data_IF_078200228768
#
_entry.id   IF_078200228768
#
_cell.length_a   1.000
_cell.length_b   1.000
_cell.length_c   1.000
_cell.angle_alpha   90.00
_cell.angle_beta   90.00
_cell.angle_gamma   90.00
#
_symmetry.space_group_name_H-M   'P 1'
#
loop_
_entity.id
_entity.type
_entity.pdbx_description
1 polymer ?
#
# COMPACT_ATOMS: atom_id res chain seq x y z
N UNK A 1 10.56 -12.59 18.24
CA UNK A 1 11.52 -13.16 17.71
C UNK A 1 11.30 -13.90 16.43
N UNK A 2 10.14 -13.92 15.91
CA UNK A 2 9.88 -14.00 14.15
C UNK A 2 10.53 -12.78 13.05
N UNK A 3 9.92 -11.35 13.54
CA UNK A 3 10.19 -10.04 13.45
C UNK A 3 11.56 -10.14 13.37
N UNK A 4 12.58 -10.14 14.02
CA UNK A 4 13.89 -10.13 14.32
C UNK A 4 14.95 -10.51 14.05
N UNK A 5 14.18 -12.04 14.48
CA UNK A 5 15.26 -13.00 13.94
C UNK A 5 14.66 -14.62 13.43
N UNK A 6 15.51 -14.80 12.54
CA UNK A 6 15.12 -16.12 11.53
C UNK A 6 16.23 -17.28 12.15
N UNK A 7 15.42 -18.81 12.63
CA UNK A 7 16.40 -19.86 12.29
C UNK A 7 16.11 -20.77 11.40
N UNK A 8 16.86 -20.75 10.63
CA UNK A 8 16.58 -21.97 9.36
C UNK A 8 16.35 -23.21 9.64
N UNK A 9 15.27 -23.84 9.48
CA UNK A 9 14.81 -25.48 9.76
C UNK A 9 15.11 -26.09 9.01
N UNK A 10 16.20 -25.72 7.81
CA UNK A 10 16.74 -26.64 6.80
C UNK A 10 18.45 -26.44 7.34
N UNK A 11 18.57 -25.75 8.34
CA UNK A 11 20.08 -25.03 8.52
C UNK A 11 20.99 -27.01 10.10
N UNK A 12 21.36 -27.98 10.07
CA UNK A 12 21.56 -28.37 10.93
C UNK A 12 22.13 -27.93 12.50
N UNK A 13 23.03 -27.01 11.77
CA UNK A 13 23.97 -26.43 13.05
C UNK A 13 23.27 -25.18 13.83
N UNK A 14 22.52 -24.69 12.96
CA UNK A 14 21.55 -23.35 13.49
C UNK A 14 20.33 -23.92 14.39
N UNK A 15 20.15 -25.77 14.14
CA UNK A 15 19.05 -25.75 14.90
C UNK A 15 19.85 -26.69 15.97
N UNK A 16 20.98 -26.73 16.34
CA UNK A 16 21.72 -27.70 17.14
C UNK A 16 22.27 -26.61 18.32
N UNK A 17 22.55 -25.45 17.40
CA UNK A 17 23.37 -24.03 18.28
C UNK A 17 22.10 -23.45 18.92
N UNK A 18 20.60 -23.61 18.80
CA UNK A 18 19.48 -22.32 19.12
C UNK A 18 20.32 -21.11 18.59
N UNK A 19 21.14 -20.88 17.24
CA UNK A 19 21.27 -19.69 16.52
C UNK A 19 20.49 -19.21 15.78
N UNK A 20 20.52 -17.73 15.99
CA UNK A 20 19.80 -17.29 14.78
C UNK A 20 20.17 -15.68 14.25
N UNK A 21 19.91 -15.39 12.98
CA UNK A 21 20.36 -14.28 12.35
C UNK A 21 19.33 -13.28 12.26
N UNK A 22 19.93 -11.85 12.28
CA UNK A 22 18.92 -10.76 12.13
C UNK A 22 18.28 -10.61 10.72
N UNK A 23 16.95 -10.61 10.58
CA UNK A 23 15.90 -11.27 9.56
C UNK A 23 16.31 -9.18 8.60
N UNK A 24 16.85 -8.28 9.35
CA UNK A 24 16.83 -6.96 9.01
C UNK A 24 17.97 -6.26 9.82
N UNK A 25 18.78 -5.38 9.01
CA UNK A 25 19.29 -4.04 9.30
C UNK A 25 19.33 -3.48 10.26
N UNK A 26 17.62 -2.77 10.23
CA UNK A 26 16.99 -2.33 11.56
C UNK A 26 15.39 -2.20 11.68
N UNK A 27 15.13 -2.10 12.83
CA UNK A 27 13.27 -2.44 13.17
C UNK A 27 12.88 -1.16 13.88
N UNK A 28 12.22 -0.82 12.92
CA UNK A 28 11.22 0.92 13.89
C UNK A 28 9.74 0.42 14.05
N UNK A 29 9.07 1.38 14.76
CA UNK A 29 8.12 0.78 15.16
C UNK A 29 6.95 2.25 15.42
N UNK A 30 7.05 2.51 14.21
CA UNK A 30 5.96 4.08 14.08
C UNK A 30 4.55 3.52 14.94
N UNK A 31 4.08 4.72 15.53
CA UNK A 31 2.85 5.13 15.94
C UNK A 31 1.89 4.28 14.87
N UNK A 32 0.28 3.49 15.49
CA UNK A 32 -0.46 3.46 14.17
C UNK A 32 -0.89 4.61 13.57
N UNK A 33 -0.56 4.12 11.91
CA UNK A 33 -0.81 5.14 10.91
C UNK A 33 0.15 6.42 10.81
N UNK A 34 1.88 6.14 11.52
CA UNK A 34 2.06 7.09 11.46
C UNK A 34 3.23 6.82 10.31
N UNK A 35 3.66 5.98 9.42
CA UNK A 35 3.89 5.73 8.61
C UNK A 35 4.00 6.76 7.59
N UNK A 36 3.26 7.69 7.04
CA UNK A 36 2.98 8.58 6.25
C UNK A 36 4.36 9.80 6.93
N UNK A 37 4.06 9.88 8.38
CA UNK A 37 5.11 10.99 8.98
C UNK A 37 6.81 10.74 8.83
N UNK A 38 6.51 9.16 8.77
CA UNK A 38 8.35 8.82 8.96
C UNK A 38 8.40 9.09 7.68
N UNK A 39 7.99 8.70 6.35
CA UNK A 39 8.35 8.62 5.14
C UNK A 39 8.40 10.18 5.00
N UNK A 40 7.40 11.00 5.68
CA UNK A 40 7.88 12.56 5.37
C UNK A 40 8.97 13.14 6.10
N UNK A 41 9.68 12.37 7.23
CA UNK A 41 10.70 12.79 8.32
C UNK A 41 11.85 12.69 6.99
N UNK A 42 11.85 11.37 5.94
CA UNK A 42 12.81 10.76 5.57
C UNK A 42 12.80 11.94 4.53
N UNK A 43 12.05 12.49 3.93
CA UNK A 43 11.81 13.20 2.25
C UNK A 43 12.68 14.36 3.31
N UNK A 44 12.40 14.90 4.35
CA UNK A 44 12.83 16.08 4.53
C UNK A 44 14.21 15.88 5.12
N UNK A 45 14.85 14.55 5.26
CA UNK A 45 16.28 14.98 5.46
C UNK A 45 16.80 14.72 4.31
N UNK A 46 16.37 13.97 3.73
CA UNK A 46 16.89 14.13 1.91
C UNK A 46 17.11 15.43 1.05
N UNK A 47 16.43 15.86 1.20
CA UNK A 47 15.93 17.86 1.07
C UNK A 47 17.09 18.67 1.69
N UNK A 48 17.44 17.89 3.11
CA UNK A 48 18.17 18.92 3.46
C UNK A 48 19.37 18.16 3.34
N UNK A 49 20.27 17.17 3.01
CA UNK A 49 21.14 16.78 2.55
C UNK A 49 21.98 17.16 1.17
N UNK A 50 20.56 17.20 0.00
CA UNK A 50 20.52 17.73 -1.24
C UNK A 50 20.83 19.16 -0.82
N UNK A 51 20.47 20.13 -0.06
CA UNK A 51 20.76 21.84 -0.14
C UNK A 51 22.26 21.36 0.28
N UNK A 52 22.44 21.03 1.16
CA UNK A 52 23.75 20.67 1.70
C UNK A 52 24.97 20.16 0.68
N UNK A 53 24.54 19.15 0.11
CA UNK A 53 25.39 18.51 -1.34
C UNK A 53 25.62 19.74 -2.12
N UNK A 54 24.71 20.75 -2.07
CA UNK A 54 24.68 21.78 -3.35
C UNK A 54 25.93 22.91 -2.58
N UNK A 55 25.69 23.43 -1.70
CA UNK A 55 25.98 23.99 -0.93
C UNK A 55 27.66 23.90 -0.73
N UNK A 56 28.18 22.76 -1.19
CA UNK A 56 29.41 22.15 -0.75
C UNK A 56 30.01 21.54 -1.74
N UNK A 57 29.19 21.90 -3.28
CA UNK A 57 29.70 21.15 -4.43
C UNK A 57 30.33 19.84 -4.28
N UNK A 58 28.99 18.70 -3.86
CA UNK A 58 29.41 17.69 -3.36
C UNK A 58 28.08 16.91 -4.67
N UNK A 59 28.37 15.32 -4.41
CA UNK A 59 27.39 14.46 -5.40
C UNK A 59 25.97 14.73 -5.01
N UNK A 60 25.10 14.83 -5.96
CA UNK A 60 23.58 15.69 -5.58
C UNK A 60 22.93 13.73 -4.85
N UNK A 61 21.78 14.36 -3.83
CA UNK A 61 21.10 13.16 -3.19
C UNK A 61 19.89 12.94 -4.20
N UNK A 62 19.50 13.43 -4.96
CA UNK A 62 18.39 13.47 -5.71
C UNK A 62 18.60 12.98 -7.38
N UNK A 63 17.80 12.61 -7.95
CA UNK A 63 18.10 11.56 -9.16
C UNK A 63 17.69 13.12 -10.15
N UNK A 64 18.24 14.43 -10.44
CA UNK A 64 17.67 15.25 -10.96
C UNK A 64 16.90 14.86 -12.30
N UNK A 65 18.12 14.50 -13.12
CA UNK A 65 17.57 13.87 -14.86
C UNK A 65 16.46 13.20 -14.49
N UNK A 66 16.14 11.87 -13.89
CA UNK A 66 15.21 11.05 -13.74
C UNK A 66 13.87 12.32 -13.42
N UNK A 67 13.92 13.39 -12.15
CA UNK A 67 12.56 13.95 -11.73
C UNK A 67 12.70 15.02 -12.56
N UNK A 68 13.42 15.50 -13.44
CA UNK A 68 13.13 16.49 -14.89
C UNK A 68 12.38 15.93 -15.60
N UNK A 69 12.88 14.75 -16.52
CA UNK A 69 12.08 13.80 -17.38
C UNK A 69 11.09 13.27 -17.34
N UNK A 70 10.80 12.82 -15.77
CA UNK A 70 9.41 11.41 -15.32
C UNK A 70 8.95 12.13 -14.48
N UNK A 71 9.18 12.70 -13.94
CA UNK A 71 8.01 13.56 -12.93
C UNK A 71 7.47 15.36 -13.13
N UNK A 72 6.19 15.39 -12.01
CA UNK A 72 6.01 16.44 -12.87
C UNK A 72 5.64 17.25 -10.80
N UNK A 73 5.42 18.31 -10.48
CA UNK A 73 4.63 18.75 -9.06
C UNK A 73 5.58 18.67 -8.21
N UNK A 74 7.03 18.76 -8.10
CA UNK A 74 7.96 17.92 -7.37
C UNK A 74 8.68 19.35 -6.59
N UNK A 75 8.49 20.93 -7.20
CA UNK A 75 8.70 21.55 -6.35
C UNK A 75 7.68 22.06 -5.41
N UNK A 76 6.73 21.60 -5.93
CA UNK A 76 5.18 21.75 -4.73
C UNK A 76 5.37 20.81 -3.59
N UNK A 77 5.92 19.50 -3.94
CA UNK A 77 5.86 18.69 -3.21
C UNK A 77 7.17 19.00 -2.28
N UNK A 78 8.06 19.73 -2.43
CA UNK A 78 8.97 20.01 -1.18
C UNK A 78 9.12 21.17 -0.83
N UNK A 79 7.96 21.85 -1.56
CA UNK A 79 7.53 23.12 -0.67
C UNK A 79 6.77 22.74 1.22
N UNK A 80 5.60 21.74 1.13
CA UNK A 80 5.22 21.07 1.97
C UNK A 80 5.98 20.15 2.74
N UNK A 81 7.41 19.38 1.94
CA UNK A 81 8.26 18.93 2.87
C UNK A 81 8.76 19.91 3.73
N UNK A 82 8.89 21.14 3.13
CA UNK A 82 9.81 22.15 3.83
C UNK A 82 9.13 22.54 5.09
N UNK A 83 7.51 23.03 4.32
CA UNK A 83 6.89 23.40 5.72
C UNK A 83 6.32 22.48 6.54
N UNK A 84 6.39 21.14 6.61
CA UNK A 84 6.02 20.53 7.86
C UNK A 84 7.13 20.18 8.84
N UNK A 85 6.87 20.46 9.80
CA UNK A 85 8.07 20.93 10.48
C UNK A 85 8.49 19.55 11.62
N UNK A 86 9.43 19.41 12.12
CA UNK A 86 10.31 17.94 12.79
C UNK A 86 9.06 17.91 14.39
N UNK A 87 8.80 18.65 14.90
CA UNK A 87 8.10 18.38 15.87
C UNK A 87 7.01 17.35 15.47
N UNK A 88 6.18 18.09 14.60
CA UNK A 88 4.84 17.37 14.26
C UNK A 88 4.91 15.86 13.56
N UNK A 89 6.44 15.93 12.70
CA UNK A 89 6.92 14.83 11.70
C UNK A 89 7.09 13.40 13.57
N UNK A 90 7.80 14.04 14.14
CA UNK A 90 8.04 13.05 15.26
C UNK A 90 7.15 12.86 16.24
N UNK A 91 6.05 14.10 16.37
CA UNK A 91 4.61 13.47 16.95
C UNK A 91 3.93 12.50 16.45
N UNK A 92 3.93 12.72 15.10
CA UNK A 92 2.65 11.66 14.61
C UNK A 92 3.32 10.65 13.96
N UNK A 93 4.60 10.32 13.89
CA UNK A 93 5.14 9.01 13.51
C UNK A 93 5.23 8.41 14.69
N UNK A 94 5.43 8.70 16.06
CA UNK A 94 6.11 8.45 17.22
C UNK A 94 7.07 7.70 17.16
N UNK A 95 8.33 7.99 15.93
CA UNK A 95 9.66 7.61 16.40
C UNK A 95 10.47 8.84 16.62
N UNK A 96 11.56 8.77 17.60
CA UNK A 96 12.52 9.95 17.53
C UNK A 96 13.34 10.11 16.15
N UNK A 97 13.46 11.60 16.33
CA UNK A 97 13.94 11.73 15.40
C UNK A 97 15.26 11.43 14.54
N UNK A 98 16.18 10.81 15.76
CA UNK A 98 16.91 9.97 15.17
C UNK A 98 17.17 8.28 14.68
N UNK A 99 16.02 8.29 14.97
CA UNK A 99 15.47 7.13 14.03
C UNK A 99 14.82 6.96 12.91
N UNK A 100 14.42 8.27 12.46
CA UNK A 100 13.64 8.81 11.26
C UNK A 100 14.90 9.20 10.75
N UNK A 101 16.22 9.78 10.89
CA UNK A 101 16.95 9.69 10.26
C UNK A 101 17.97 8.97 9.74
N UNK A 102 17.94 7.71 10.72
CA UNK A 102 18.62 6.73 10.67
C UNK A 102 17.89 5.70 9.48
N UNK A 103 16.89 5.75 9.63
CA UNK A 103 16.00 5.14 8.24
C UNK A 103 16.36 5.96 7.07
N UNK A 104 16.32 7.11 6.39
CA UNK A 104 16.40 8.14 5.93
C UNK A 104 18.18 8.15 5.25
N UNK A 105 19.29 7.61 6.35
CA UNK A 105 20.81 7.68 5.96
C UNK A 105 20.70 5.83 5.19
N UNK A 106 19.72 5.18 5.84
CA UNK A 106 20.09 3.45 5.28
C UNK A 106 18.99 4.02 3.73
N UNK A 107 18.45 4.66 3.78
CA UNK A 107 17.86 4.96 2.37
C UNK A 107 18.45 5.53 1.42
N UNK A 108 19.02 6.69 1.65
CA UNK A 108 19.64 7.34 0.75
C UNK A 108 21.29 6.74 0.07
N UNK A 109 21.65 5.58 1.12
CA UNK A 109 22.83 4.54 1.21
C UNK A 109 22.39 3.90 0.13
N UNK A 110 21.15 3.08 -0.45
CA UNK A 110 20.75 2.49 -1.14
C UNK A 110 20.68 2.80 -2.52
N UNK A 111 21.65 1.85 -3.49
CA UNK A 111 21.93 2.32 -4.66
C UNK A 111 20.57 1.91 -5.57
N UNK A 112 19.83 0.79 -5.39
CA UNK A 112 18.93 0.30 -5.70
C UNK A 112 17.84 -0.24 -4.52
N UNK A 113 16.37 -0.14 -4.23
CA UNK A 113 15.63 0.24 -3.33
C UNK A 113 14.13 -0.57 -4.00
N UNK A 114 13.98 -1.27 -3.33
CA UNK A 114 12.42 -1.72 -3.17
C UNK A 114 11.65 -1.42 -1.87
N UNK A 115 10.54 -0.89 -2.52
CA UNK A 115 9.54 -0.54 -1.32
C UNK A 115 8.34 -1.58 -0.86
N UNK A 116 8.75 -1.95 -0.07
CA UNK A 116 7.77 -3.25 0.21
C UNK A 116 6.44 -3.13 0.77
N UNK A 117 4.92 -3.47 1.01
CA UNK A 117 4.29 -3.41 1.81
C UNK A 117 3.16 -4.08 1.33
N UNK A 118 2.02 -3.91 2.53
CA UNK A 118 0.88 -5.00 2.66
C UNK A 118 -0.30 -4.21 3.26
N UNK A 119 -1.04 -4.88 3.85
CA UNK A 119 -2.38 -4.20 4.55
C UNK A 119 -2.14 -3.88 5.91
N UNK A 120 -0.64 -3.87 6.50
CA UNK A 120 -0.29 -2.57 7.35
C UNK A 120 -0.07 -1.10 6.69
N UNK A 121 -0.36 -0.85 5.29
CA UNK A 121 -0.49 0.21 5.17
C UNK A 121 -2.32 0.43 4.55
N UNK A 122 -2.39 -0.49 3.99
CA UNK A 122 -3.44 -0.01 3.03
C UNK A 122 -5.16 -0.73 3.89
N UNK A 123 -4.51 -0.90 4.74
CA UNK A 123 -6.36 -1.02 5.90
C UNK A 123 -6.23 0.25 6.54
N UNK A 124 -5.21 0.92 6.80
CA UNK A 124 -5.91 2.84 7.29
C UNK A 124 -6.81 3.63 6.52
N UNK A 125 -6.81 5.05 7.11
CA UNK A 125 -7.83 5.74 6.75
C UNK A 125 -7.18 6.19 5.85
N UNK A 126 -5.88 6.80 6.16
CA UNK A 126 -4.97 7.57 5.17
C UNK A 126 -4.25 6.21 4.45
N UNK A 127 -4.09 5.25 3.71
CA UNK A 127 -3.71 5.06 3.11
C UNK A 127 -3.51 5.05 1.54
N UNK A 128 -4.60 6.00 1.05
CA UNK A 128 -3.81 6.33 -0.08
C UNK A 128 -2.79 7.49 0.20
N UNK A 129 -3.06 8.94 0.42
CA UNK A 129 -1.78 9.62 1.39
C UNK A 129 -0.57 9.12 1.50
N UNK A 130 -0.84 7.77 2.07
CA UNK A 130 0.65 7.54 2.41
C UNK A 130 1.70 6.56 1.77
N UNK A 131 0.60 5.87 0.93
CA UNK A 131 1.26 5.46 -0.62
C UNK A 131 1.77 6.39 -1.40
N UNK A 132 1.18 7.23 -1.55
CA UNK A 132 1.51 8.51 -2.45
C UNK A 132 2.85 9.27 -1.67
N UNK A 133 3.29 9.12 -0.58
CA UNK A 133 4.39 9.58 0.22
C UNK A 133 5.09 8.70 -0.13
N UNK A 134 5.03 7.16 0.16
CA UNK A 134 6.05 6.18 -0.48
C UNK A 134 6.48 6.36 -1.89
N UNK A 135 5.64 6.61 -2.81
CA UNK A 135 5.99 7.08 -4.37
C UNK A 135 6.97 8.22 -4.45
N UNK A 136 6.34 9.37 -3.60
CA UNK A 136 7.31 10.66 -3.83
C UNK A 136 8.69 10.39 -3.62
N UNK A 137 8.83 9.63 -2.06
CA UNK A 137 10.21 9.19 -1.92
C UNK A 137 10.95 8.66 -3.09
N UNK A 138 10.72 7.72 -3.26
CA UNK A 138 10.76 6.94 -4.17
C UNK A 138 11.47 7.37 -5.57
N UNK A 139 10.53 8.42 -6.06
CA UNK A 139 11.13 9.19 -7.65
C UNK A 139 12.00 10.24 -6.52
N UNK A 140 12.07 10.64 -5.68
CA UNK A 140 12.88 11.80 -5.13
C UNK A 140 14.61 11.12 -5.56
N UNK A 141 14.65 9.89 -5.69
CA UNK A 141 16.02 9.28 -5.91
C UNK A 141 15.91 8.06 -7.22
N UNK A 142 14.95 8.64 -8.11
CA UNK A 142 15.22 7.45 -9.11
C UNK A 142 14.92 6.22 -8.94
N UNK A 143 14.52 5.90 -7.78
CA UNK A 143 14.46 3.84 -7.68
C UNK A 143 12.52 3.80 -8.70
N UNK A 144 12.63 3.89 -9.29
CA UNK A 144 11.39 3.11 -10.32
C UNK A 144 12.09 2.86 -11.48
N UNK A 145 11.65 2.04 -12.14
CA UNK A 145 11.99 1.54 -13.47
C UNK A 145 13.06 1.15 -14.37
N UNK A 146 13.98 0.53 -12.73
CA UNK A 146 15.27 -0.37 -13.33
C UNK A 146 15.28 -1.60 -12.72
N UNK A 147 16.17 -1.73 -13.16
CA UNK A 147 15.75 -3.41 -12.03
C UNK A 147 16.37 -3.03 -10.76
N UNK A 148 16.16 -4.22 -9.98
CA UNK A 148 16.33 -4.14 -8.46
C UNK A 148 15.99 -2.97 -7.33
N UNK A 149 15.05 -2.07 -8.41
CA UNK A 149 14.37 -1.07 -7.92
C UNK A 149 12.42 -0.63 -8.34
N UNK A 150 12.20 -0.67 -6.99
CA UNK A 150 10.43 -0.22 -7.39
C UNK A 150 9.56 -0.40 -6.26
N UNK A 151 8.31 0.05 -6.62
CA UNK A 151 7.41 -0.15 -5.89
C UNK A 151 7.04 -1.74 -5.55
N UNK A 152 6.37 -2.86 -4.41
CA UNK A 152 6.19 -3.73 -4.58
C UNK A 152 4.96 -3.59 -3.10
N UNK A 153 3.70 -3.68 -3.98
CA UNK A 153 2.52 -4.01 -2.92
C UNK A 153 2.33 -5.09 -3.39
N UNK A 154 2.66 -6.15 -1.84
CA UNK A 154 2.81 -7.77 -1.58
C UNK A 154 1.26 -7.64 -1.55
N UNK A 155 0.87 -8.63 -2.27
CA UNK A 155 -1.05 -8.86 -2.00
C UNK A 155 -0.92 -10.40 -1.51
N UNK A 156 -1.99 -10.33 -1.24
CA UNK A 156 -2.21 -11.54 0.15
C UNK A 156 -2.74 -12.83 -1.07
N UNK A 157 -4.36 -12.86 -1.19
CA UNK A 157 -4.88 -13.49 -2.00
C UNK A 157 -3.86 -14.29 -3.63
N UNK A 158 -4.00 -15.56 -3.27
CA UNK A 158 -3.54 -16.24 -4.77
C UNK A 158 -3.62 -15.60 -5.89
N UNK A 159 -4.52 -15.32 -6.47
CA UNK A 159 -5.26 -14.63 -7.56
C UNK A 159 -6.01 -12.94 -7.49
N UNK A 160 -5.75 -12.44 -6.67
CA UNK A 160 -6.13 -11.25 -6.27
C UNK A 160 -6.03 -10.49 -7.35
N UNK A 161 -4.63 -10.45 -7.78
CA UNK A 161 -3.98 -9.46 -9.38
C UNK A 161 -5.04 -10.37 -10.94
N UNK A 162 -5.18 -11.40 -10.72
CA UNK A 162 -5.79 -12.28 -11.69
C UNK A 162 -7.55 -11.89 -12.13
N UNK A 163 -7.85 -11.47 -10.90
CA UNK A 163 -9.51 -10.94 -10.56
C UNK A 163 -9.37 -9.51 -10.89
N UNK A 164 -9.05 -8.74 -11.05
CA UNK A 164 -8.52 -7.45 -11.52
C UNK A 164 -8.49 -7.27 -12.94
N UNK A 165 -7.09 -8.33 -13.79
CA UNK A 165 -7.04 -8.68 -14.94
C UNK A 165 -8.39 -9.05 -15.54
N UNK A 166 -8.81 -10.08 -15.14
CA UNK A 166 -10.33 -10.33 -15.80
C UNK A 166 -11.50 -9.11 -15.62
N UNK A 167 -11.32 -8.19 -15.41
CA UNK A 167 -11.70 -7.49 -15.44
C UNK A 167 -13.20 -7.49 -14.17
N UNK A 168 -12.93 -7.80 -12.89
CA UNK A 168 -13.99 -7.91 -11.84
C UNK A 168 -13.61 -6.59 -11.24
N UNK A 169 -14.68 -5.79 -11.41
CA UNK A 169 -13.95 -4.70 -11.13
C UNK A 169 -15.80 -3.80 -11.16
N UNK A 170 -15.42 -3.08 -10.21
CA UNK A 170 -17.08 -2.14 -9.54
C UNK A 170 -16.95 -0.70 -10.53
N UNK A 171 -15.99 -0.33 -11.08
CA UNK A 171 -15.75 1.32 -11.10
C UNK A 171 -14.76 0.53 -12.66
N UNK A 172 -14.94 0.25 -13.59
CA UNK A 172 -14.54 -0.34 -15.10
C UNK A 172 -13.83 0.81 -16.13
N UNK A 173 -13.03 1.04 -16.45
CA UNK A 173 -12.83 2.30 -16.98
C UNK A 173 -13.52 2.01 -18.55
N UNK A 174 -14.16 3.17 -19.07
CA UNK A 174 -14.27 3.01 -20.27
C UNK A 174 -14.52 2.00 -21.61
N UNK A 175 -13.17 2.27 -21.66
CA UNK A 175 -12.43 1.39 -23.18
C UNK A 175 -12.96 -0.38 -23.08
N UNK A 176 -13.00 -0.40 -21.50
CA UNK A 176 -12.88 -2.03 -21.20
C UNK A 176 -14.70 -2.48 -21.35
N UNK A 177 -15.49 -1.24 -20.86
CA UNK A 177 -16.77 -1.26 -21.17
C UNK A 177 -17.05 -2.12 -22.83
N UNK A 178 -16.62 -0.35 -23.45
CA UNK A 178 -16.99 -0.50 -25.18
C UNK A 178 -16.29 -1.68 -25.63
N UNK A 179 -15.21 -2.44 -25.20
CA UNK A 179 -14.82 -3.66 -25.89
C UNK A 179 -15.66 -4.70 -25.43
N UNK A 180 -16.61 -4.57 -24.19
CA UNK A 180 -17.55 -6.17 -24.04
C UNK A 180 -18.67 -5.77 -24.95
N UNK A 181 -19.17 -4.63 -25.28
CA UNK A 181 -20.47 -4.58 -25.75
C UNK A 181 -19.72 -4.37 -27.25
N UNK A 182 -18.60 -4.09 -27.79
CA UNK A 182 -18.23 -4.39 -29.26
C UNK A 182 -18.31 -6.17 -28.80
N UNK A 183 -17.69 -7.11 -27.94
CA UNK A 183 -17.79 -8.16 -28.15
C UNK A 183 -18.45 -9.55 -28.34
N UNK A 184 -19.58 -8.53 -26.86
CA UNK A 184 -20.88 -9.15 -26.97
C UNK A 184 -22.48 -9.21 -27.70
N UNK A 185 -21.91 -7.33 -28.34
CA UNK A 185 -23.45 -6.82 -29.33
C UNK A 185 -24.45 -7.02 -28.17
N UNK A 186 -24.35 -6.80 -26.77
CA UNK A 186 -25.24 -5.60 -25.70
C UNK A 186 -24.98 -4.60 -25.15
N UNK A 187 -25.75 -3.63 -24.84
CA UNK A 187 -25.71 -2.43 -24.38
C UNK A 187 -24.91 -2.77 -22.66
N UNK A 188 -24.14 -2.87 -22.52
CA UNK A 188 -23.29 -2.79 -21.08
C UNK A 188 -23.44 -1.67 -20.37
N UNK A 189 -24.03 -1.68 -19.20
CA UNK A 189 -24.18 -0.78 -18.12
C UNK A 189 -23.23 -0.05 -18.19
N UNK A 190 -22.97 1.71 -18.02
CA UNK A 190 -22.22 2.40 -17.73
C UNK A 190 -22.10 2.96 -16.05
N UNK A 191 -23.12 3.10 -15.14
CA UNK A 191 -22.59 3.72 -13.80
C UNK A 191 -21.78 2.25 -13.33
N UNK A 192 -21.33 3.16 -12.03
CA UNK A 192 -20.19 2.80 -11.15
C UNK A 192 -21.44 1.56 -10.37
N UNK A 193 -20.85 0.25 -10.27
CA UNK A 193 -21.08 -0.27 -9.66
C UNK A 193 -21.03 -0.20 -7.86
N UNK A 194 -21.51 -1.31 -7.52
CA UNK A 194 -21.23 -0.84 -5.55
C UNK A 194 -20.01 -1.45 -4.89
N UNK A 195 -18.90 -1.37 -4.43
CA UNK A 195 -17.97 -1.67 -3.41
C UNK A 195 -19.05 -2.46 -2.65
N UNK A 196 -17.58 -3.00 -1.92
CA UNK A 196 -18.19 -4.14 -0.46
C UNK A 196 -18.96 -3.22 0.11
N UNK A 197 -18.84 -2.33 0.93
CA UNK A 197 -19.34 -1.50 1.79
C UNK A 197 -20.33 -0.89 1.49
N UNK A 198 -20.43 -0.21 -0.26
CA UNK A 198 -21.55 0.53 -0.82
C UNK A 198 -22.66 -0.73 -1.16
N UNK A 199 -21.96 -1.81 -1.04
CA UNK A 199 -23.01 -3.29 -1.43
C UNK A 199 -23.55 -3.50 0.20
N UNK A 200 -23.31 -3.46 1.28
CA UNK A 200 -23.81 -3.75 2.69
C UNK A 200 -25.12 -2.30 2.86
N UNK A 201 -24.56 -1.47 2.65
CA UNK A 201 -25.82 0.17 2.54
C UNK A 201 -26.96 -0.12 1.55
N UNK A 202 -26.60 -0.59 0.61
CA UNK A 202 -27.72 -0.76 -0.55
C UNK A 202 -28.56 -2.28 -0.25
N UNK A 203 -27.98 -3.29 0.57
CA UNK A 203 -28.68 -4.03 1.30
C UNK A 203 -29.20 -3.94 2.30
N UNK A 204 -28.82 -2.99 3.16
CA UNK A 204 -29.50 -2.55 4.49
C UNK A 204 -30.74 -1.62 4.07
N UNK A 205 -30.49 -0.72 3.11
CA UNK A 205 -31.45 0.23 2.61
C UNK A 205 -32.71 -0.73 1.43
N UNK A 206 -32.09 -1.86 1.57
CA UNK A 206 -33.35 -2.59 0.60
C UNK A 206 -32.99 -2.19 -0.95
N UNK A 207 -31.99 -1.12 -1.38
CA UNK A 207 -32.33 -0.91 -3.04
C UNK A 207 -31.66 -2.36 -3.78
N UNK A 208 -30.45 -3.11 -2.65
CA UNK A 208 -30.37 -4.38 -3.49
C UNK A 208 -30.71 -5.76 -2.84
N UNK A 209 -31.45 -6.69 -3.12
CA UNK A 209 -32.77 -7.63 -2.94
C UNK A 209 -32.10 -8.99 -3.74
N UNK A 210 -30.81 -9.18 -4.10
CA UNK A 210 -30.23 -10.41 -3.95
C UNK A 210 -28.83 -10.13 -4.36
N UNK A 211 -27.84 -11.27 -3.20
CA UNK A 211 -26.17 -11.49 -3.38
C UNK A 211 -26.18 -12.69 -3.87
N UNK A 212 -25.29 -12.37 -4.71
CA UNK A 212 -24.13 -13.36 -5.38
C UNK A 212 -23.07 -13.34 -4.94
N UNK A 213 -22.36 -14.37 -3.83
CA UNK A 213 -21.11 -15.00 -3.43
C UNK A 213 -20.10 -15.70 -3.84
N UNK A 214 -19.43 -15.64 -5.14
CA UNK A 214 -18.78 -16.21 -5.83
C UNK A 214 -17.17 -16.90 -4.86
N UNK A 215 -17.11 -18.08 -4.26
CA UNK A 215 -16.02 -17.92 -2.95
C UNK A 215 -16.16 -16.95 -1.74
N UNK A 216 -14.59 -16.91 -1.00
CA UNK A 216 -14.78 -15.92 -0.18
C UNK A 216 -15.85 -16.27 0.73
N UNK A 217 -15.62 -15.57 2.17
CA UNK A 217 -16.58 -15.69 3.68
C UNK A 217 -17.20 -13.99 3.46
N UNK A 218 -18.22 -13.69 2.68
CA UNK A 218 -18.57 -12.35 2.52
C UNK A 218 -18.81 -11.87 4.19
N UNK A 219 -19.66 -12.50 4.67
CA UNK A 219 -20.33 -12.45 6.09
C UNK A 219 -19.06 -12.09 7.26
N UNK A 220 -17.92 -13.22 7.24
CA UNK A 220 -17.08 -12.81 8.18
C UNK A 220 -16.05 -12.10 7.41
N UNK A 221 -15.51 -11.65 6.05
CA UNK A 221 -14.30 -10.96 5.91
C UNK A 221 -14.55 -9.69 5.73
N UNK A 222 -15.76 -9.14 5.99
CA UNK A 222 -16.17 -7.66 6.18
C UNK A 222 -16.51 -6.96 6.75
N UNK A 223 -15.89 -5.89 6.91
CA UNK A 223 -15.88 -4.53 8.49
C UNK A 223 -17.14 -5.01 9.09
N UNK A 224 -17.71 -4.65 10.59
CA UNK A 224 -18.73 -4.78 11.34
C UNK A 224 -19.84 -5.96 11.14
N UNK A 225 -19.21 -7.04 11.45
CA UNK A 225 -20.21 -8.72 11.22
C UNK A 225 -21.56 -8.05 11.50
N UNK A 226 -22.05 -7.95 12.47
CA UNK A 226 -23.49 -7.40 13.25
C UNK A 226 -23.98 -7.15 11.38
N UNK A 227 -23.70 -5.74 11.32
CA UNK A 227 -24.22 -5.05 10.24
C UNK A 227 -24.06 -5.63 8.98
N UNK A 228 -23.11 -6.48 8.74
CA UNK A 228 -23.23 -7.14 7.22
C UNK A 228 -24.06 -8.42 7.38
N UNK A 229 -24.17 -9.00 8.78
CA UNK A 229 -25.29 -10.26 8.37
C UNK A 229 -26.74 -9.91 9.03
N UNK A 230 -26.85 -8.16 9.21
CA UNK A 230 -28.28 -7.52 8.86
C UNK A 230 -28.43 -7.45 7.69
N UNK A 231 -27.49 -6.62 7.18
CA UNK A 231 -27.35 -6.60 5.64
C UNK A 231 -28.02 -7.70 4.77
N UNK A 232 -26.81 -8.79 4.72
CA UNK A 232 -27.78 -10.20 4.37
C UNK A 232 -29.07 -10.83 4.42
N UNK A 233 -29.62 -10.89 5.55
CA UNK A 233 -30.63 -11.17 5.50
C UNK A 233 -31.52 -10.21 4.95
N UNK A 234 -31.40 -8.81 5.13
CA UNK A 234 -32.48 -7.75 3.92
C UNK A 234 -32.61 -8.46 2.50
N UNK A 235 -32.08 -9.14 2.12
CA UNK A 235 -31.80 -9.75 1.06
C UNK A 235 -33.08 -10.75 0.69
N UNK A 236 -34.02 -10.69 -0.17
CA UNK A 236 -34.95 -11.77 -0.62
C UNK A 236 -34.32 -12.94 -1.03
N UNK A 237 -33.07 -12.99 -1.84
CA UNK A 237 -31.93 -14.10 -1.77
C UNK A 237 -30.49 -14.16 -1.50
N UNK A 238 -30.07 -14.80 -1.35
CA UNK A 238 -28.81 -14.98 -1.24
C UNK A 238 -28.24 -16.60 -1.50
N UNK A 239 -27.26 -16.31 -2.78
CA UNK A 239 -26.41 -17.52 -3.05
C UNK A 239 -25.35 -17.82 -3.35
N UNK A 240 -24.59 -18.90 -2.24
CA UNK A 240 -22.99 -19.03 -1.55
C UNK A 240 -22.51 -19.77 -2.80
N UNK A 241 -21.59 -19.57 -3.63
CA UNK A 241 -20.95 -20.70 -4.43
C UNK A 241 -19.59 -20.58 -4.06
N UNK A 242 -19.45 -22.11 -3.13
CA UNK A 242 -18.05 -22.06 -2.51
C UNK A 242 -17.84 -23.70 -2.44
N UNK A 243 -16.58 -23.72 -2.32
CA UNK A 243 -15.69 -25.27 -2.42
C UNK A 243 -16.36 -25.99 -0.91
N UNK A 244 -16.54 -25.48 0.08
CA UNK A 244 -16.82 -25.82 1.22
C UNK A 244 -17.78 -24.77 2.41
N UNK A 245 -18.60 -24.92 3.50
CA UNK A 245 -19.62 -24.41 3.77
C UNK A 245 -18.87 -23.03 4.60
N UNK A 246 -19.09 -21.78 4.77
CA UNK A 246 -18.69 -20.77 5.22
C UNK A 246 -18.91 -21.07 7.01
N UNK A 247 -18.12 -20.43 7.95
CA UNK A 247 -18.60 -20.90 9.22
C UNK A 247 -19.04 -19.22 9.67
#
# INVERSE_FOLDING_TARGET
RGLERFQHPQHPLEMLSNGSEPTNTAYFRPALGGDMALLRGMAKFLLQWEREAQANNAPAVFDHAFLNEHTDGVLDYLAVVDDTSWEFIVEQSGLPLADIERSARMYAKGKNVIMCWAMGITQHRHSVPTIQEVANLMLLRGNIGRPGAGLCPVRGHSNVQGDRTMGINERPPAFFLDALEKRFQFKVPRDNGHNVVEAIHAMLEGRSKVFIGLGGNFAQATPDSPRTFEALRNCDLTVQISTKLNR
#
